data_IF_083689657992
#
_entry.id   IF_083689657992
#
_cell.length_a   1.000
_cell.length_b   1.000
_cell.length_c   1.000
_cell.angle_alpha   90.00
_cell.angle_beta   90.00
_cell.angle_gamma   90.00
#
_symmetry.space_group_name_H-M   'P 1'
#
loop_
_entity.id
_entity.type
_entity.pdbx_description
1 polymer ?
#
# COMPACT_ATOMS: atom_id res chain seq x y z
N UNK A 1 -8.50 -23.09 -14.17
CA UNK A 1 -7.31 -22.97 -13.50
C UNK A 1 -7.79 -21.58 -12.58
N UNK A 2 -6.99 -21.77 -11.13
CA UNK A 2 -7.23 -20.71 -10.39
C UNK A 2 -6.32 -19.19 -11.15
N UNK A 3 -6.93 -18.03 -10.63
CA UNK A 3 -6.41 -16.79 -11.41
C UNK A 3 -5.38 -16.66 -9.68
N UNK A 4 -4.02 -16.30 -10.11
CA UNK A 4 -2.68 -15.80 -9.02
C UNK A 4 -2.93 -14.13 -9.22
N UNK A 5 -3.08 -13.78 -7.81
CA UNK A 5 -2.75 -12.65 -7.74
C UNK A 5 -1.46 -11.92 -6.17
N UNK A 6 -0.15 -11.21 -7.34
CA UNK A 6 0.58 -10.70 -6.26
C UNK A 6 0.09 -9.14 -5.85
N UNK A 7 0.43 -9.09 -4.75
CA UNK A 7 0.02 -7.49 -3.85
C UNK A 7 1.32 -7.50 -3.50
N UNK A 8 2.08 -6.03 -3.84
CA UNK A 8 2.94 -6.01 -3.56
C UNK A 8 2.52 -4.46 -2.81
N UNK A 9 3.49 -4.78 -1.47
CA UNK A 9 2.95 -3.11 -0.44
C UNK A 9 4.25 -3.27 -0.06
N UNK A 10 4.70 -1.84 0.45
CA UNK A 10 5.64 -1.00 0.83
C UNK A 10 4.75 -0.24 2.01
N UNK A 11 5.49 -0.75 3.48
CA UNK A 11 5.62 -0.11 4.42
C UNK A 11 6.91 1.05 5.15
N UNK A 12 6.73 2.74 5.77
CA UNK A 12 8.04 2.84 5.41
C UNK A 12 8.28 3.14 7.07
N UNK A 13 6.93 3.36 7.98
CA UNK A 13 7.22 4.31 8.81
C UNK A 13 5.89 3.56 9.93
N UNK A 14 4.47 3.53 8.99
CA UNK A 14 3.49 2.74 9.90
C UNK A 14 2.50 1.43 9.09
N UNK A 15 2.16 0.98 9.93
CA UNK A 15 1.50 -0.37 9.09
C UNK A 15 0.27 -0.37 8.31
N UNK A 16 -0.42 0.59 8.30
CA UNK A 16 -1.85 0.71 7.75
C UNK A 16 -1.84 0.47 6.34
N UNK A 17 -0.69 0.07 5.41
CA UNK A 17 0.07 -0.06 3.84
C UNK A 17 -0.49 -1.65 3.87
N UNK A 18 0.21 -2.04 4.70
CA UNK A 18 0.54 -3.43 5.11
C UNK A 18 -0.82 -3.66 5.54
N UNK A 19 -1.58 -3.58 6.51
CA UNK A 19 -2.71 -4.23 6.76
C UNK A 19 -3.93 -3.92 5.99
N UNK A 20 -3.84 -2.73 5.18
CA UNK A 20 -5.03 -2.91 3.88
C UNK A 20 -4.75 -3.91 2.82
N UNK A 21 -3.29 -4.25 2.76
CA UNK A 21 -2.55 -5.13 1.52
C UNK A 21 -3.12 -6.40 2.20
N UNK A 22 -3.31 -6.96 3.14
CA UNK A 22 -3.15 -8.20 4.14
C UNK A 22 -5.25 -8.29 3.90
N UNK A 23 -5.78 -7.22 4.27
CA UNK A 23 -6.89 -7.50 4.00
C UNK A 23 -7.70 -7.89 2.61
N UNK A 24 -7.08 -6.66 1.86
CA UNK A 24 -7.49 -7.50 0.02
C UNK A 24 -7.00 -8.93 0.05
N UNK A 25 -5.99 -9.24 0.09
CA UNK A 25 -5.33 -10.71 0.14
C UNK A 25 -6.20 -11.23 0.95
N UNK A 26 -6.55 -11.40 2.03
CA UNK A 26 -7.45 -12.20 2.84
C UNK A 26 -8.86 -12.49 1.80
N UNK A 27 -9.21 -11.61 1.45
CA UNK A 27 -10.85 -11.62 0.79
C UNK A 27 -10.77 -11.83 -0.84
N UNK A 28 -9.37 -11.48 -1.28
CA UNK A 28 -9.49 -12.25 -2.62
C UNK A 28 -9.14 -13.86 -2.63
N UNK A 29 -8.57 -14.00 -1.60
CA UNK A 29 -7.92 -15.44 -1.00
C UNK A 29 -9.77 -16.40 -0.58
N UNK A 30 -10.24 -16.21 -0.26
CA UNK A 30 -12.01 -15.96 0.26
C UNK A 30 -12.14 -16.30 -0.94
N UNK A 31 -12.24 -15.83 -1.85
CA UNK A 31 -13.24 -15.93 -3.12
C UNK A 31 -12.31 -16.73 -3.95
N UNK A 32 -11.92 -17.77 -3.33
CA UNK A 32 -10.87 -18.82 -4.16
C UNK A 32 -9.67 -18.08 -5.63
N UNK A 33 -8.94 -16.96 -5.11
CA UNK A 33 -7.77 -16.30 -5.70
C UNK A 33 -6.73 -17.24 -5.03
N UNK A 34 -5.70 -17.60 -5.93
CA UNK A 34 -3.96 -17.26 -5.16
C UNK A 34 -3.18 -16.62 -5.17
N UNK A 35 -3.20 -15.64 -3.81
CA UNK A 35 -2.62 -14.77 -3.71
C UNK A 35 -1.70 -15.15 -2.64
N UNK A 36 -0.18 -14.13 -3.25
CA UNK A 36 0.59 -13.82 -2.78
C UNK A 36 1.20 -11.97 -1.91
N UNK A 37 0.99 -11.89 -1.00
CA UNK A 37 2.06 -10.28 -0.83
C UNK A 37 3.22 -10.37 -0.42
N UNK A 38 3.61 -9.67 -1.33
CA UNK A 38 5.28 -9.09 -1.56
C UNK A 38 5.12 -8.42 -0.33
N UNK A 39 5.87 -8.55 0.65
CA UNK A 39 6.08 -6.94 1.96
C UNK A 39 7.59 -6.47 2.02
N UNK A 40 7.76 -5.18 1.56
CA UNK A 40 8.90 -4.69 1.26
C UNK A 40 9.65 -4.28 2.91
N UNK A 41 8.89 -3.88 3.78
CA UNK A 41 9.21 -3.20 5.00
C UNK A 41 9.40 -3.91 6.00
N UNK A 42 9.89 -3.43 7.15
CA UNK A 42 10.15 -4.17 8.08
C UNK A 42 9.12 -5.28 8.76
N UNK A 43 9.67 -6.57 8.66
CA UNK A 43 9.12 -7.74 9.27
C UNK A 43 7.75 -7.39 10.49
N UNK A 44 6.47 -8.08 9.96
CA UNK A 44 5.84 -7.48 11.34
C UNK A 44 4.76 -9.21 11.58
N UNK A 45 4.94 -9.49 12.97
CA UNK A 45 4.74 -10.48 13.39
C UNK A 45 3.16 -10.26 13.52
N UNK A 46 2.68 -11.85 13.08
CA UNK A 46 1.12 -11.84 13.46
C UNK A 46 0.56 -11.23 12.11
N UNK A 47 0.91 -11.03 10.77
CA UNK A 47 -0.27 -10.16 10.09
C UNK A 47 -1.06 -11.18 9.74
N UNK A 48 -2.12 -10.78 9.44
CA UNK A 48 -3.63 -12.01 9.28
C UNK A 48 -3.79 -11.61 7.80
N UNK A 49 -2.92 -12.51 6.50
CA UNK A 49 -3.30 -12.54 5.17
C UNK A 49 -4.42 -13.52 5.30
N UNK A 50 -5.20 -14.58 6.06
CA UNK A 50 -6.43 -15.69 5.75
C UNK A 50 -5.41 -16.84 5.15
N UNK A 51 -5.72 -17.01 3.77
CA UNK A 51 -4.84 -18.01 3.11
C UNK A 51 -4.03 -17.60 2.03
N UNK A 52 -3.80 -16.31 2.19
CA UNK A 52 -2.48 -15.36 1.03
C UNK A 52 -0.93 -15.88 1.76
N UNK A 53 -0.48 -16.57 0.77
CA UNK A 53 1.10 -16.01 1.09
C UNK A 53 1.47 -15.09 1.27
N UNK A 54 2.60 -14.76 2.07
CA UNK A 54 2.96 -13.57 2.75
C UNK A 54 4.60 -14.06 2.49
N UNK A 55 5.20 -13.23 1.32
CA UNK A 55 6.74 -12.97 1.23
C UNK A 55 7.34 -11.83 1.03
N UNK A 56 8.42 -11.55 2.28
CA UNK A 56 9.44 -10.48 2.81
C UNK A 56 9.95 -10.79 1.59
N UNK A 57 10.34 -9.59 1.17
CA UNK A 57 11.18 -9.08 0.51
C UNK A 57 12.62 -8.19 0.93
N UNK A 58 13.38 -7.79 0.34
CA UNK A 58 14.42 -7.03 1.23
C UNK A 58 13.77 -5.70 1.92
N UNK A 59 14.05 -5.48 3.46
CA UNK A 59 13.50 -4.68 4.14
C UNK A 59 13.80 -3.53 3.73
N UNK A 60 12.81 -2.35 3.63
CA UNK A 60 13.32 -0.87 3.43
C UNK A 60 12.30 -0.38 4.27
N UNK A 61 13.01 0.61 5.42
CA UNK A 61 12.07 1.35 6.41
C UNK A 61 12.39 3.23 6.37
N UNK A 62 11.94 4.45 6.14
CA UNK A 62 12.19 5.19 6.12
C UNK A 62 12.76 5.80 7.75
N UNK A 63 14.01 6.95 7.37
CA UNK A 63 14.71 7.07 8.92
C UNK A 63 13.79 8.11 9.60
N UNK A 64 12.82 8.68 8.83
CA UNK A 64 12.18 9.58 9.65
C UNK A 64 11.06 10.06 8.71
N UNK A 65 10.10 10.99 9.25
CA UNK A 65 8.59 11.26 8.78
C UNK A 65 8.95 11.96 7.09
N UNK A 66 9.83 12.76 6.96
CA UNK A 66 10.18 13.92 5.93
C UNK A 66 10.25 12.29 4.80
N UNK A 67 10.54 11.47 5.40
CA UNK A 67 10.90 10.15 4.05
C UNK A 67 12.08 10.45 2.91
N UNK A 68 12.87 11.33 3.69
CA UNK A 68 14.01 11.63 2.41
C UNK A 68 14.93 10.15 2.48
N UNK A 69 15.36 9.88 3.41
CA UNK A 69 16.39 9.27 3.98
C UNK A 69 15.39 7.43 4.18
N UNK A 70 16.44 6.56 3.00
CA UNK A 70 15.92 5.50 3.10
C UNK A 70 17.13 3.94 4.12
N UNK A 71 16.39 3.79 5.10
CA UNK A 71 17.47 2.39 5.58
C UNK A 71 16.75 0.93 4.75
N UNK A 72 18.11 0.17 4.86
CA UNK A 72 17.44 -1.63 5.26
C UNK A 72 17.63 -1.82 5.85
N UNK A 73 17.58 -2.85 6.45
CA UNK A 73 17.36 -4.26 7.88
C UNK A 73 18.53 -3.40 8.90
N UNK A 74 19.92 -3.65 7.90
CA UNK A 74 20.87 -2.93 8.76
C UNK A 74 20.62 -1.40 9.43
N UNK A 75 19.85 -0.87 9.31
CA UNK A 75 20.02 0.42 9.43
C UNK A 75 20.73 0.91 8.55
N UNK A 76 21.39 1.15 7.80
CA UNK A 76 22.27 1.25 6.48
C UNK A 76 21.68 2.22 5.28
N UNK A 77 22.45 2.86 5.10
CA UNK A 77 21.17 3.84 3.84
C UNK A 77 21.77 3.37 2.55
N UNK A 78 20.32 2.97 1.78
CA UNK A 78 20.29 2.30 0.60
C UNK A 78 21.42 2.43 -0.72
N UNK A 79 22.34 2.58 -1.01
CA UNK A 79 22.57 2.40 -2.32
C UNK A 79 22.36 1.54 -3.87
N UNK A 80 23.09 1.63 -4.57
CA UNK A 80 22.44 1.66 -5.99
C UNK A 80 22.63 -0.37 -6.24
N UNK A 81 23.81 -0.83 -5.59
CA UNK A 81 23.52 -2.14 -5.29
C UNK A 81 22.22 -2.58 -4.49
N UNK A 82 22.05 -2.21 -4.15
CA UNK A 82 20.66 -2.69 -2.70
C UNK A 82 19.19 -2.65 -3.53
N UNK A 83 19.23 -0.97 -4.35
CA UNK A 83 18.26 -0.93 -4.90
C UNK A 83 18.04 -1.66 -5.84
N UNK A 84 19.51 -2.43 -7.01
CA UNK A 84 19.47 -3.02 -8.35
C UNK A 84 18.95 -4.81 -7.73
N UNK A 85 19.38 -5.24 -6.62
CA UNK A 85 19.26 -6.60 -5.90
C UNK A 85 17.67 -6.47 -5.20
N UNK A 86 17.07 -5.81 -4.81
CA UNK A 86 15.85 -5.13 -4.35
C UNK A 86 14.87 -5.90 -5.72
N UNK A 87 15.20 -4.93 -6.52
CA UNK A 87 14.42 -4.77 -8.14
C UNK A 87 14.84 -6.41 -8.90
N UNK A 88 15.75 -7.02 -8.17
CA UNK A 88 15.73 -8.56 -8.67
C UNK A 88 14.91 -9.42 -8.11
N UNK A 89 15.08 -9.19 -6.63
CA UNK A 89 14.40 -9.66 -5.40
C UNK A 89 12.68 -10.34 -6.26
N UNK A 90 12.27 -8.73 -6.31
CA UNK A 90 10.51 -8.31 -6.81
C UNK A 90 10.53 -9.27 -8.08
N UNK A 91 11.00 -8.58 -9.54
CA UNK A 91 11.20 -9.33 -10.52
C UNK A 91 11.44 -11.44 -10.57
N UNK A 92 12.21 -11.79 -9.68
CA UNK A 92 12.36 -13.11 -9.74
C UNK A 92 10.59 -13.79 -8.61
N UNK A 93 10.61 -12.84 -7.97
CA UNK A 93 9.03 -13.30 -7.18
C UNK A 93 8.05 -13.46 -8.09
N UNK A 94 7.97 -12.22 -9.21
CA UNK A 94 7.31 -12.03 -10.33
C UNK A 94 7.03 -13.17 -11.21
N UNK A 95 8.60 -13.15 -11.65
CA UNK A 95 8.61 -14.42 -12.63
C UNK A 95 8.20 -15.77 -12.30
N UNK A 96 7.92 -16.01 -11.19
CA UNK A 96 8.07 -17.41 -9.85
C UNK A 96 6.62 -17.74 -10.00
N UNK A 97 5.72 -16.69 -9.69
CA UNK A 97 4.49 -16.41 -9.33
C UNK A 97 3.53 -16.71 -10.58
N UNK A 98 4.13 -15.97 -11.77
CA UNK A 98 3.27 -15.17 -12.83
C UNK A 98 2.11 -15.11 -12.78
N UNK A 99 1.71 -14.14 -11.68
CA UNK A 99 0.29 -13.17 -11.27
C UNK A 99 -0.34 -13.50 -12.87
N UNK A 100 -2.05 -13.40 -12.62
CA UNK A 100 -2.65 -12.54 -13.36
C UNK A 100 -2.90 -11.18 -13.43
N UNK A 101 -2.87 -10.73 -11.80
CA UNK A 101 -3.54 -9.49 -11.48
C UNK A 101 -1.63 -9.00 -10.58
N UNK A 102 -1.23 -7.71 -10.87
CA UNK A 102 -0.54 -7.29 -10.24
C UNK A 102 -0.79 -5.91 -9.56
N UNK A 103 -1.14 -5.89 -8.07
CA UNK A 103 -1.63 -4.75 -7.38
C UNK A 103 -0.22 -4.09 -7.03
N UNK A 104 -0.44 -3.12 -6.87
CA UNK A 104 0.72 -2.35 -6.24
C UNK A 104 0.34 -1.17 -5.14
N UNK A 105 0.51 -1.57 -3.90
CA UNK A 105 -0.35 -0.45 -2.60
C UNK A 105 0.34 1.41 -3.08
N UNK A 106 -0.36 1.95 -2.95
CA UNK A 106 -0.37 3.23 -3.04
C UNK A 106 0.23 4.13 -4.33
N UNK A 107 1.13 3.10 -5.06
CA UNK A 107 1.78 3.78 -6.11
C UNK A 107 1.18 3.92 -7.60
N UNK A 108 1.10 4.67 -8.25
CA UNK A 108 1.82 5.67 -8.03
C UNK A 108 1.59 7.11 -7.25
N UNK A 109 0.63 6.95 -6.68
CA UNK A 109 -0.18 7.91 -5.66
C UNK A 109 0.65 8.09 -4.80
N UNK A 110 1.98 7.70 -4.24
CA UNK A 110 2.75 7.76 -3.14
C UNK A 110 4.52 6.76 -3.73
N UNK A 111 5.03 6.29 -2.74
CA UNK A 111 5.87 5.38 -3.07
C UNK A 111 7.10 6.06 -3.71
N UNK A 112 7.21 6.82 -4.23
CA UNK A 112 7.72 7.59 -5.46
C UNK A 112 9.47 7.15 -5.65
N UNK A 113 9.97 7.09 -4.43
CA UNK A 113 11.06 6.69 -3.91
C UNK A 113 11.31 5.33 -4.08
N UNK A 114 10.26 4.41 -4.56
CA UNK A 114 10.45 3.15 -4.92
C UNK A 114 9.99 2.65 -6.47
N UNK A 115 10.05 3.73 -7.05
CA UNK A 115 10.07 3.79 -8.57
C UNK A 115 10.94 3.06 -9.45
N UNK A 116 12.31 2.62 -9.01
CA UNK A 116 13.15 2.19 -9.71
C UNK A 116 12.80 0.63 -9.55
N UNK A 117 11.95 -0.08 -8.47
CA UNK A 117 12.14 -1.21 -8.49
C UNK A 117 10.42 -1.15 -9.38
N UNK A 118 9.44 -0.49 -8.83
CA UNK A 118 8.15 -0.69 -9.43
C UNK A 118 7.82 -0.31 -10.58
N UNK A 119 8.46 0.53 -11.37
CA UNK A 119 8.32 0.39 -13.42
C UNK A 119 8.82 -0.87 -13.33
N UNK A 120 9.42 -1.18 -12.95
CA UNK A 120 10.45 -2.56 -13.58
C UNK A 120 9.16 -3.63 -13.32
N UNK A 121 8.64 -3.61 -12.29
CA UNK A 121 7.47 -4.60 -12.01
C UNK A 121 6.49 -4.66 -13.38
N UNK A 122 5.90 -3.07 -12.75
CA UNK A 122 5.40 -3.00 -14.01
C UNK A 122 5.14 -3.74 -15.64
N UNK A 123 6.28 -3.18 -16.01
CA UNK A 123 6.70 -3.50 -17.35
C UNK A 123 6.91 -4.98 -17.60
N UNK A 124 7.07 -5.63 -16.26
CA UNK A 124 6.90 -7.13 -16.52
C UNK A 124 5.70 -7.71 -16.45
N UNK A 125 4.74 -7.21 -15.71
CA UNK A 125 3.70 -7.66 -15.60
C UNK A 125 2.84 -6.76 -17.14
N UNK A 126 3.52 -5.91 -17.70
CA UNK A 126 2.69 -5.61 -19.32
C UNK A 126 3.26 -6.61 -20.20
N UNK A 127 4.50 -7.14 -20.42
CA UNK A 127 5.17 -8.33 -21.19
C UNK A 127 4.49 -9.50 -20.89
N UNK A 128 3.48 -10.11 -19.53
CA UNK A 128 2.95 -10.92 -19.34
C UNK A 128 1.27 -10.87 -19.59
N UNK A 129 1.25 -9.64 -20.15
CA UNK A 129 -0.02 -9.31 -20.16
C UNK A 129 -1.19 -9.57 -19.03
N UNK A 130 -0.71 -9.68 -17.69
CA UNK A 130 -1.15 -9.50 -16.28
C UNK A 130 -1.76 -7.68 -16.38
N UNK A 131 -2.96 -7.80 -15.82
CA UNK A 131 -3.71 -6.75 -15.31
C UNK A 131 -2.91 -5.95 -13.78
N UNK A 132 -2.47 -4.87 -14.34
CA UNK A 132 -2.21 -3.95 -13.72
C UNK A 132 -2.84 -2.74 -12.68
N UNK A 133 -3.02 -3.33 -11.51
CA UNK A 133 -3.81 -2.18 -10.49
C UNK A 133 -2.99 -1.91 -9.76
N UNK A 134 -3.86 -0.04 -9.11
CA UNK A 134 -3.01 0.24 -8.27
C UNK A 134 -4.01 0.53 -7.26
N UNK A 135 -3.52 0.21 -5.97
CA UNK A 135 -4.42 0.57 -4.44
C UNK A 135 -4.33 1.64 -3.95
N UNK A 136 -5.35 2.51 -3.65
CA UNK A 136 -5.04 3.51 -3.16
C UNK A 136 -5.81 3.86 -2.15
N UNK A 137 -6.15 4.64 -1.11
CA UNK A 137 -6.88 5.53 0.11
C UNK A 137 -7.76 6.52 -0.93
N UNK A 138 -9.00 7.12 -0.55
CA UNK A 138 -9.63 8.27 -1.27
C UNK A 138 -9.22 9.58 -0.89
N UNK A 139 -8.49 9.75 0.10
CA UNK A 139 -8.26 11.13 0.46
C UNK A 139 -6.37 10.57 0.58
N UNK A 140 -5.50 11.62 -0.25
CA UNK A 140 -4.01 11.49 0.03
C UNK A 140 -3.90 12.61 0.41
N UNK A 141 -2.35 12.51 0.72
CA UNK A 141 -2.01 13.75 0.97
C UNK A 141 -1.20 15.02 0.40
N UNK A 142 -1.81 15.64 0.61
CA UNK A 142 -1.62 17.42 -0.05
C UNK A 142 -0.04 17.12 -0.67
N UNK A 143 0.04 17.62 -2.04
CA UNK A 143 1.29 17.25 -3.05
C UNK A 143 1.34 18.63 -4.04
N UNK A 144 3.04 19.02 -4.36
CA UNK A 144 3.47 19.98 -5.04
C UNK A 144 2.49 19.25 -6.38
N UNK A 145 1.98 20.45 -7.24
CA UNK A 145 1.36 19.61 -8.65
C UNK A 145 2.11 19.17 -9.30
N UNK A 146 3.45 19.55 -9.70
CA UNK A 146 3.80 18.85 -10.45
C UNK A 146 4.25 16.96 -10.25
N UNK A 147 4.43 17.14 -8.77
CA UNK A 147 3.82 15.45 -8.76
C UNK A 147 2.80 15.51 -8.47
N UNK A 148 1.98 15.59 -9.06
CA UNK A 148 -0.03 15.23 -9.20
C UNK A 148 0.21 14.83 -10.54
N UNK A 149 0.83 15.60 -11.32
CA UNK A 149 0.54 15.59 -12.81
C UNK A 149 1.69 14.37 -13.09
N UNK A 150 2.65 13.92 -12.67
CA UNK A 150 3.31 12.98 -12.52
C UNK A 150 3.50 11.45 -12.36
N UNK A 151 2.38 11.49 -11.49
CA UNK A 151 1.61 10.82 -10.85
C UNK A 151 0.22 10.25 -11.71
N UNK A 152 -0.57 11.02 -12.32
CA UNK A 152 -1.60 10.83 -13.39
C UNK A 152 -0.65 10.51 -14.86
N UNK A 153 0.52 10.92 -15.18
CA UNK A 153 0.99 10.45 -16.37
C UNK A 153 1.37 9.06 -16.28
N UNK A 154 2.26 8.65 -14.95
CA UNK A 154 1.96 7.12 -14.78
C UNK A 154 1.01 6.12 -14.79
N UNK A 155 0.01 6.73 -14.38
CA UNK A 155 -1.62 6.18 -13.45
C UNK A 155 -1.72 5.84 -14.85
N UNK A 156 -1.52 6.73 -16.21
CA UNK A 156 -2.42 6.37 -17.43
C UNK A 156 -1.57 5.27 -18.16
N UNK A 157 -0.05 5.63 -18.10
CA UNK A 157 0.66 4.51 -18.84
C UNK A 157 0.98 3.39 -18.11
N UNK A 158 0.93 3.18 -17.36
CA UNK A 158 1.34 1.67 -16.31
C UNK A 158 0.17 0.97 -15.91
N UNK A 159 -0.93 1.72 -15.48
CA UNK A 159 -1.59 0.97 -14.76
C UNK A 159 -3.39 1.11 -15.74
N UNK A 160 -4.02 -0.63 -15.42
CA UNK A 160 -5.44 -0.90 -16.21
C UNK A 160 -6.21 -0.19 -15.15
N UNK A 161 -6.01 -0.05 -14.05
CA UNK A 161 -7.19 0.12 -13.18
C UNK A 161 -6.06 0.58 -11.59
N UNK A 162 -7.18 1.80 -10.99
CA UNK A 162 -6.88 2.71 -9.95
C UNK A 162 -7.87 2.30 -8.79
N UNK A 163 -7.65 1.46 -7.90
CA UNK A 163 -8.59 0.89 -7.46
C UNK A 163 -8.92 1.70 -5.75
N UNK A 164 -10.03 2.68 -5.94
CA UNK A 164 -9.70 3.92 -4.74
C UNK A 164 -10.86 3.06 -3.72
N UNK A 165 -10.29 2.87 -2.61
CA UNK A 165 -10.77 2.54 -1.25
C UNK A 165 -11.56 3.51 -0.84
N UNK A 166 -12.59 3.65 -0.88
CA UNK A 166 -13.47 4.66 -0.47
C UNK A 166 -15.06 4.67 -1.06
N UNK A 167 -15.72 5.95 -0.51
CA UNK A 167 -17.01 5.71 -1.14
C UNK A 167 -17.28 7.17 -2.15
N UNK A 168 -17.15 7.45 -3.37
CA UNK A 168 -17.48 8.48 -4.17
C UNK A 168 -18.62 9.04 -3.83
N UNK A 169 -19.58 8.99 -2.81
CA UNK A 169 -20.68 9.55 -2.57
C UNK A 169 -20.56 10.33 -1.77
N UNK A 170 -19.31 9.79 -0.53
CA UNK A 170 -18.91 10.18 0.58
C UNK A 170 -17.94 11.47 0.29
N UNK A 171 -16.81 11.27 -0.66
CA UNK A 171 -15.65 11.49 -0.86
C UNK A 171 -15.07 11.55 -1.98
N UNK A 172 -14.98 11.68 -2.98
CA UNK A 172 -14.41 11.96 -4.29
C UNK A 172 -13.28 11.76 -4.44
N UNK A 173 -12.13 11.01 -5.29
CA UNK A 173 -11.22 10.87 -5.07
C UNK A 173 -10.09 12.17 -6.02
N UNK A 174 -10.89 13.05 -6.40
CA UNK A 174 -10.40 14.37 -6.97
C UNK A 174 -10.35 15.68 -5.82
N UNK A 175 -10.69 15.65 -5.05
CA UNK A 175 -11.02 16.15 -3.57
C UNK A 175 -9.47 15.93 -2.95
N UNK A 176 -8.70 15.29 -2.89
CA UNK A 176 -7.85 15.23 -2.59
C UNK A 176 -6.32 15.04 -3.90
N UNK A 177 -6.85 14.42 -5.13
CA UNK A 177 -6.20 14.32 -6.42
C UNK A 177 -6.50 15.06 -7.62
N UNK A 178 -5.63 15.96 -8.11
CA UNK A 178 -6.67 17.55 -8.42
C UNK A 178 -6.73 17.02 -10.04
N UNK A 179 -5.93 15.55 -10.16
CA UNK A 179 -5.75 15.70 -12.27
C UNK A 179 -6.52 14.20 -12.24
N UNK A 180 -7.24 14.02 -11.15
CA UNK A 180 -7.91 12.86 -11.57
C UNK A 180 -8.78 12.47 -12.60
N UNK A 181 -9.28 13.55 -12.92
CA UNK A 181 -10.19 13.61 -14.50
C UNK A 181 -9.12 12.86 -15.49
N UNK A 182 -8.07 13.23 -15.10
CA UNK A 182 -7.41 12.67 -16.59
C UNK A 182 -6.83 11.27 -16.25
N UNK A 183 -7.32 10.67 -15.45
CA UNK A 183 -7.69 9.29 -14.80
C UNK A 183 -9.00 8.48 -14.57
N UNK A 184 -9.78 9.45 -15.34
CA UNK A 184 -11.04 8.91 -14.91
C UNK A 184 -11.40 7.88 -15.01
N UNK A 185 -11.42 6.99 -16.32
CA UNK A 185 -11.36 5.90 -16.97
C UNK A 185 -10.77 4.64 -16.04
N UNK A 186 -9.96 4.85 -15.28
CA UNK A 186 -9.58 3.65 -14.68
C UNK A 186 -9.87 3.65 -13.49
N UNK A 187 -10.33 4.76 -12.83
CA UNK A 187 -10.79 4.83 -11.20
C UNK A 187 -12.06 4.13 -11.47
N UNK A 188 -11.89 3.25 -10.04
CA UNK A 188 -12.65 2.03 -9.87
C UNK A 188 -13.33 2.46 -8.26
N UNK A 189 -13.90 2.74 -7.79
CA UNK A 189 -14.63 2.42 -6.19
C UNK A 189 -14.21 1.29 -5.74
N UNK A 190 -13.91 1.06 -4.38
CA UNK A 190 -13.85 -0.61 -3.89
C UNK A 190 -14.92 -0.77 -2.49
N UNK A 191 -15.50 0.81 -2.16
CA UNK A 191 -15.78 0.52 -0.50
C UNK A 191 -14.17 0.53 0.19
N UNK A 192 -14.60 0.90 1.46
CA UNK A 192 -13.76 0.94 2.62
C UNK A 192 -13.21 -0.75 2.97
N UNK A 193 -11.90 -0.54 3.03
CA UNK A 193 -11.45 -1.69 3.44
C UNK A 193 -11.29 -1.79 5.26
N UNK A 194 -11.94 -2.71 5.64
CA UNK A 194 -12.23 -2.70 7.32
C UNK A 194 -11.62 -3.96 7.38
N UNK A 195 -10.54 -4.67 8.86
CA UNK A 195 -10.58 -5.71 9.22
C UNK A 195 -11.63 -6.44 9.97
N UNK A 196 -12.65 -6.82 9.50
CA UNK A 196 -14.10 -7.56 10.40
C UNK A 196 -14.83 -6.57 10.27
N UNK A 197 -16.54 -7.19 10.72
CA UNK A 197 -17.43 -6.46 11.45
C UNK A 197 -17.00 -5.56 12.27
N UNK A 198 -17.52 -4.30 12.94
CA UNK A 198 -17.41 -3.90 14.23
C UNK A 198 -18.61 -4.89 15.39
N UNK A 199 -18.10 -5.03 15.88
CA UNK A 199 -18.88 -5.83 17.21
C UNK A 199 -19.44 -4.36 18.43
N UNK A 200 -20.93 -4.61 17.80
CA UNK A 200 -21.45 -3.49 18.87
C UNK A 200 -22.21 -3.66 20.57
N UNK A 201 -21.16 -5.15 20.57
CA UNK A 201 -22.13 -5.26 21.86
C UNK A 201 -20.72 -5.46 23.28
N UNK A 202 -20.77 -3.88 23.33
CA UNK A 202 -20.15 -3.44 24.58
C UNK A 202 -19.87 -2.15 24.85
N UNK A 203 -20.11 -1.95 26.02
CA UNK A 203 -20.67 -0.53 26.81
C UNK A 203 -18.97 0.68 26.97
N UNK A 204 -18.31 -0.24 26.44
CA UNK A 204 -16.62 0.45 26.14
C UNK A 204 -16.40 1.15 26.05
N UNK A 205 -16.02 2.03 26.31
CA UNK A 205 -16.12 3.86 25.94
C UNK A 205 -17.09 4.83 25.93
N UNK A 206 -18.38 4.18 26.47
CA UNK A 206 -19.13 5.15 27.22
C UNK A 206 -18.61 6.33 28.13
N UNK A 207 -18.56 7.22 28.02
CA UNK A 207 -18.12 8.25 28.76
C UNK A 207 -17.02 8.50 29.04
N UNK A 208 -15.94 7.81 28.13
CA UNK A 208 -14.01 7.43 28.22
C UNK A 208 -13.95 8.42 27.14
N UNK A 209 -12.79 9.15 27.41
CA UNK A 209 -12.17 9.94 26.09
C UNK A 209 -10.98 8.96 24.93
N UNK A 210 -11.14 8.40 24.36
CA UNK A 210 -10.38 7.56 23.18
C UNK A 210 -9.25 8.71 22.98
N UNK A 211 -8.24 8.61 22.85
CA UNK A 211 -7.08 9.06 22.18
C UNK A 211 -6.20 7.74 21.35
N UNK A 212 -6.03 7.76 20.14
CA UNK A 212 -5.29 6.93 19.13
C UNK A 212 -4.31 7.59 18.41
N UNK A 213 -2.80 6.93 18.44
CA UNK A 213 -2.01 7.27 16.99
C UNK A 213 -2.02 6.46 16.13
N UNK A 214 -3.17 5.93 15.86
CA UNK A 214 -2.44 4.72 15.23
C UNK A 214 -1.61 4.05 15.16
N UNK A 215 -1.28 2.63 14.24
CA UNK A 215 -0.30 1.50 14.68
C UNK A 215 1.18 2.32 13.72
N UNK A 216 2.23 2.79 14.25
CA UNK A 216 3.46 3.09 13.85
C UNK A 216 4.53 3.98 15.23
N UNK A 217 5.36 4.89 14.65
CA UNK A 217 6.21 5.32 15.71
C UNK A 217 5.61 6.41 15.42
N UNK A 218 4.51 6.69 15.37
CA UNK A 218 4.66 8.70 15.15
C UNK A 218 2.88 8.63 15.96
N UNK A 219 3.67 9.31 17.10
CA UNK A 219 2.22 9.47 17.99
C UNK A 219 2.39 10.03 19.94
N UNK A 220 3.88 9.35 19.56
CA UNK A 220 4.05 9.30 21.27
C UNK A 220 4.33 11.01 22.20
N UNK A 221 4.31 11.84 21.49
CA UNK A 221 3.67 13.43 21.59
C UNK A 221 2.33 12.98 22.11
N UNK A 222 1.61 12.59 21.12
CA UNK A 222 0.11 13.03 21.42
C UNK A 222 -0.46 12.06 23.05
N UNK A 223 0.51 11.01 22.30
CA UNK A 223 0.02 10.13 24.02
C UNK A 223 0.37 10.36 25.31
N UNK A 224 1.36 11.23 25.32
CA UNK A 224 1.90 11.77 26.61
C UNK A 224 1.60 12.79 26.84
N UNK A 225 1.42 14.06 25.91
CA UNK A 225 0.46 14.69 26.36
C UNK A 225 -1.54 14.73 27.13
N UNK A 226 -1.74 13.54 27.01
CA UNK A 226 -3.22 12.95 26.36
C UNK A 226 -3.00 12.18 28.27
N UNK A 227 -1.99 11.71 28.46
CA UNK A 227 -1.61 10.80 29.80
C UNK A 227 -1.51 12.09 30.89
N UNK A 228 -0.70 13.47 30.51
CA UNK A 228 -0.38 14.69 31.11
C UNK A 228 -1.85 15.32 31.61
N UNK A 229 -2.57 15.40 30.41
CA UNK A 229 -4.48 16.03 30.83
C UNK A 229 -4.93 14.85 31.72
N UNK A 230 -4.99 14.52 32.36
CA UNK A 230 -5.62 13.15 33.03
C UNK A 230 -5.43 13.77 34.76
#
# INVERSE_FOLDING_TARGET
MTRRVLIHVQHLLGIGHLRRGAALAKACAGLGLEVTVASGGATIDHLDTGHAALVQLPGLRAADSGFTRLLDDRSQEIDDEWRAARSTASLDLFARIRPHVLVTETFPFGRRQLAFELLALLAAARQTNAVRVSSVRDVLTTRKPVRTEEAAAWAREHFDHVLVHGDSGFIGFGESFPAAAQIEDKIVYGGYVASGEPTLESDLGQGEIIVSAGGGAVGERLLRTACEAQ
#
